data_IF_995114819861
#
_entry.id   IF_995114819861
#
_cell.length_a   1.000
_cell.length_b   1.000
_cell.length_c   1.000
_cell.angle_alpha   90.00
_cell.angle_beta   90.00
_cell.angle_gamma   90.00
#
_symmetry.space_group_name_H-M   'P 1'
#
loop_
_entity.id
_entity.type
_entity.pdbx_description
1 polymer ?
#
# COMPACT_ATOMS: atom_id res chain seq x y z
N UNK A 1 9.28 -12.00 7.72
CA UNK A 1 8.40 -12.87 6.50
C UNK A 1 9.11 -14.71 7.17
N UNK A 2 10.95 -14.71 6.48
CA UNK A 2 11.18 -15.61 6.64
C UNK A 2 11.73 -16.29 7.88
N UNK A 3 11.67 -15.32 8.95
CA UNK A 3 11.44 -15.72 10.24
C UNK A 3 11.05 -16.08 10.54
N UNK A 4 9.04 -16.21 10.24
CA UNK A 4 8.54 -17.24 10.54
C UNK A 4 8.39 -18.82 10.09
N UNK A 5 8.96 -18.28 8.68
CA UNK A 5 8.72 -19.37 8.08
C UNK A 5 9.88 -20.52 8.46
N UNK A 6 11.04 -20.10 8.63
CA UNK A 6 12.21 -20.47 9.89
C UNK A 6 12.26 -21.50 10.72
N UNK A 7 11.17 -20.78 11.66
CA UNK A 7 10.27 -21.02 12.58
C UNK A 7 9.42 -21.79 12.66
N UNK A 8 8.70 -22.14 11.47
CA UNK A 8 7.82 -23.47 11.16
C UNK A 8 6.69 -23.12 11.15
N UNK A 9 6.01 -21.47 11.76
CA UNK A 9 5.42 -21.04 11.90
C UNK A 9 3.82 -20.76 10.85
N UNK A 10 4.84 -20.69 9.64
CA UNK A 10 4.22 -20.17 8.16
C UNK A 10 4.37 -21.01 7.30
N UNK A 11 3.90 -21.46 6.10
CA UNK A 11 4.42 -21.59 5.00
C UNK A 11 5.33 -20.81 3.95
N UNK A 12 5.72 -21.21 2.70
CA UNK A 12 6.95 -20.47 2.58
C UNK A 12 6.97 -18.88 1.91
N UNK A 13 7.16 -17.75 1.93
CA UNK A 13 6.80 -16.51 1.43
C UNK A 13 6.25 -16.59 0.09
N UNK A 14 5.17 -16.13 -0.42
CA UNK A 14 4.74 -15.70 -1.80
C UNK A 14 5.19 -15.02 -2.50
N UNK A 15 6.35 -14.79 -3.55
CA UNK A 15 6.84 -13.46 -4.14
C UNK A 15 6.26 -13.40 -5.27
N UNK A 16 5.70 -11.55 -5.59
CA UNK A 16 5.02 -11.18 -6.85
C UNK A 16 6.15 -11.34 -8.09
N UNK A 17 5.44 -12.09 -9.13
CA UNK A 17 6.56 -12.19 -10.37
C UNK A 17 6.72 -10.50 -10.70
N UNK A 18 7.72 -10.53 -11.24
CA UNK A 18 8.65 -9.41 -11.90
C UNK A 18 7.85 -8.70 -13.33
N UNK A 19 7.19 -10.09 -13.72
CA UNK A 19 6.80 -10.07 -15.20
C UNK A 19 5.53 -9.56 -14.93
N UNK A 20 5.01 -9.13 -14.04
CA UNK A 20 3.27 -8.99 -13.25
C UNK A 20 3.12 -7.29 -13.76
N UNK A 21 2.71 -6.89 -15.02
CA UNK A 21 2.39 -5.85 -15.36
C UNK A 21 1.39 -4.84 -14.44
N UNK A 22 1.13 -5.22 -13.59
CA UNK A 22 -0.02 -4.77 -12.45
C UNK A 22 0.90 -4.80 -11.36
N UNK A 23 1.56 -3.98 -10.95
CA UNK A 23 1.54 -4.17 -9.43
C UNK A 23 0.89 -3.15 -8.98
N UNK A 24 0.58 -3.75 -7.48
CA UNK A 24 -0.11 -3.28 -6.09
C UNK A 24 0.37 -3.54 -4.85
N UNK A 25 0.43 -2.92 -4.04
CA UNK A 25 0.67 -3.13 -2.74
C UNK A 25 -0.46 -2.62 -1.76
N UNK A 26 -0.97 -3.67 -0.63
CA UNK A 26 -1.92 -2.56 0.22
C UNK A 26 -1.59 -2.77 1.30
N UNK A 27 -1.58 -1.38 2.08
CA UNK A 27 -1.26 -1.04 4.17
C UNK A 27 -2.49 -1.13 4.24
N UNK A 28 -2.70 -1.30 5.43
CA UNK A 28 -3.41 -1.45 6.57
C UNK A 28 -3.37 -0.43 7.96
N UNK A 29 -4.03 0.04 8.45
CA UNK A 29 -3.88 0.88 9.17
C UNK A 29 -4.03 0.55 10.77
N UNK A 30 -2.62 0.96 11.24
CA UNK A 30 -2.84 0.38 12.63
C UNK A 30 -2.61 1.48 13.78
N UNK A 31 -1.82 2.18 13.15
CA UNK A 31 -1.14 3.31 14.36
C UNK A 31 -1.27 4.70 14.00
N UNK A 32 -2.39 5.02 12.56
CA UNK A 32 -2.35 6.31 12.28
C UNK A 32 -1.09 6.59 11.00
N UNK A 33 -1.27 5.87 10.57
CA UNK A 33 0.19 5.23 9.26
C UNK A 33 -0.41 5.80 8.00
N UNK A 34 -1.74 5.79 7.84
CA UNK A 34 -2.27 6.25 6.88
C UNK A 34 -3.06 7.33 6.99
N UNK A 35 -2.98 8.57 6.64
CA UNK A 35 -3.56 10.01 6.83
C UNK A 35 -3.90 10.44 5.51
N UNK A 36 -4.83 11.24 5.17
CA UNK A 36 -5.24 12.47 4.09
C UNK A 36 -4.53 13.86 5.10
N UNK A 37 -3.90 14.64 4.32
CA UNK A 37 -3.30 15.55 4.84
C UNK A 37 -2.98 16.69 3.98
N UNK A 38 -4.22 17.76 3.37
CA UNK A 38 -4.13 18.20 2.17
C UNK A 38 -4.17 17.71 1.41
N UNK A 39 -3.31 17.84 0.00
CA UNK A 39 -3.32 17.27 -1.28
C UNK A 39 -2.16 16.27 -1.32
N UNK A 40 -1.91 15.92 0.35
CA UNK A 40 -0.85 14.46 0.16
C UNK A 40 -1.30 13.78 1.29
N UNK A 41 -1.00 12.25 0.73
CA UNK A 41 -1.28 11.14 1.65
C UNK A 41 -0.15 10.69 2.36
N UNK A 42 -0.55 10.24 3.92
CA UNK A 42 0.80 9.82 4.22
C UNK A 42 0.48 8.20 4.08
N UNK A 43 1.79 7.41 3.83
CA UNK A 43 2.34 6.39 3.59
C UNK A 43 2.82 5.84 4.80
N UNK A 44 3.10 4.37 5.18
CA UNK A 44 3.73 3.79 5.89
C UNK A 44 5.35 3.89 5.72
N UNK A 45 5.49 3.63 4.23
CA UNK A 45 7.00 3.59 3.90
C UNK A 45 7.28 4.49 3.07
N UNK A 46 6.09 5.14 2.29
CA UNK A 46 6.70 6.63 1.11
C UNK A 46 6.94 8.16 2.11
N UNK A 47 6.19 7.99 3.01
CA UNK A 47 5.95 9.11 3.80
C UNK A 47 4.70 9.94 3.48
N UNK A 48 4.80 11.20 3.17
CA UNK A 48 3.94 12.35 2.38
C UNK A 48 3.99 11.97 0.57
N UNK A 49 3.40 11.80 0.31
CA UNK A 49 2.93 11.64 -1.72
C UNK A 49 1.98 12.17 -1.79
N UNK A 50 2.20 13.43 -2.93
CA UNK A 50 0.99 14.10 -3.41
C UNK A 50 0.29 13.41 -4.30
N UNK A 51 -0.92 13.64 -3.89
CA UNK A 51 -2.15 12.91 -5.09
C UNK A 51 -3.10 13.52 -4.92
N UNK A 52 -3.50 13.57 -6.39
CA UNK A 52 -4.91 14.11 -6.51
C UNK A 52 -6.25 13.35 -6.14
N UNK A 53 -6.77 14.13 -5.51
CA UNK A 53 -8.51 13.77 -4.35
C UNK A 53 -9.50 13.70 -6.00
N UNK A 54 -9.78 12.37 -6.30
CA UNK A 54 -10.58 12.00 -6.89
C UNK A 54 -11.88 11.80 -5.99
N UNK A 55 -12.10 11.73 -4.52
CA UNK A 55 -13.26 11.70 -3.51
C UNK A 55 -12.62 12.44 -2.25
N UNK A 56 -13.85 12.61 -2.06
CA UNK A 56 -13.19 12.97 -0.25
C UNK A 56 -13.61 11.86 0.34
N UNK A 57 -12.76 11.36 1.23
CA UNK A 57 -12.68 10.75 2.32
C UNK A 57 -13.67 10.60 2.99
N UNK A 58 -14.57 10.28 3.77
CA UNK A 58 -15.76 10.63 4.55
C UNK A 58 -15.23 9.11 5.25
N UNK A 59 -15.10 9.92 7.21
CA UNK A 59 -15.48 8.50 7.40
C UNK A 59 -13.77 8.29 7.74
N UNK A 60 -13.03 6.80 8.23
CA UNK A 60 -11.90 6.02 8.74
C UNK A 60 -11.41 5.33 7.29
N UNK A 61 -10.04 5.89 7.69
CA UNK A 61 -9.03 5.08 6.49
C UNK A 61 -8.76 3.63 7.28
N UNK A 62 -9.28 2.44 6.40
CA UNK A 62 -9.23 0.67 7.26
C UNK A 62 -7.89 0.51 6.04
N UNK A 63 -7.77 0.35 5.21
CA UNK A 63 -6.72 0.54 4.37
C UNK A 63 -6.37 1.30 3.02
N UNK A 64 -5.47 0.99 2.12
CA UNK A 64 -5.20 1.80 1.08
C UNK A 64 -4.17 1.10 0.38
N UNK A 65 -4.95 1.00 -0.37
CA UNK A 65 -4.10 0.27 -2.05
C UNK A 65 -3.65 1.13 -2.92
N UNK A 66 -2.21 1.10 -2.77
CA UNK A 66 -1.45 1.55 -4.27
C UNK A 66 -1.17 0.82 -4.96
N UNK A 67 -1.82 0.90 -6.31
CA UNK A 67 -1.69 0.00 -7.84
C UNK A 67 -0.65 0.80 -8.89
N UNK A 68 -0.13 0.69 -9.46
CA UNK A 68 0.57 1.15 -10.78
C UNK A 68 0.07 0.44 -11.83
N UNK A 69 -0.28 0.97 -12.84
CA UNK A 69 -1.01 0.71 -13.91
C UNK A 69 0.40 0.28 -15.13
N UNK A 70 0.25 -0.41 -16.45
CA UNK A 70 1.09 -0.41 -17.23
C UNK A 70 1.56 0.99 -18.10
N UNK A 71 0.95 1.81 -18.22
CA UNK A 71 1.21 3.49 -18.14
C UNK A 71 2.40 4.03 -17.23
N UNK A 72 2.70 3.41 -15.96
CA UNK A 72 3.59 4.14 -15.23
C UNK A 72 3.06 4.81 -14.19
N UNK A 73 1.31 4.86 -14.44
CA UNK A 73 0.58 6.11 -13.66
C UNK A 73 0.77 5.00 -12.11
N UNK A 74 0.21 5.72 -11.15
CA UNK A 74 -0.04 5.26 -9.47
C UNK A 74 -1.41 5.78 -9.37
N UNK A 75 -2.04 5.05 -8.78
CA UNK A 75 -3.54 5.57 -8.22
C UNK A 75 -3.35 4.52 -6.49
N UNK A 76 -3.74 5.55 -6.02
CA UNK A 76 -4.52 5.05 -4.38
C UNK A 76 -6.52 5.10 -4.33
#
# INVERSE_FOLDING_TARGET
>A
AYTRFFQKQNSAPRFKSKKNNVQSYTTKQTNENIAVVGNKIKLPKLGLVRFAKSREVKGRIVNATVRRKLSGRYFV
#
